data_IF_229576385944
#
_entry.id   IF_229576385944
#
_cell.length_a   1.000
_cell.length_b   1.000
_cell.length_c   1.000
_cell.angle_alpha   90.00
_cell.angle_beta   90.00
_cell.angle_gamma   90.00
#
_symmetry.space_group_name_H-M   'P 1'
#
loop_
_entity.id
_entity.type
_entity.pdbx_description
1 polymer ?
#
# COMPACT_ATOMS: atom_id res chain seq x y z
N UNK A 1 18.30 4.29 9.83
CA UNK A 1 17.76 4.53 8.63
C UNK A 1 16.55 4.59 8.20
N UNK A 2 16.53 6.05 7.55
CA UNK A 2 15.38 6.15 6.72
C UNK A 2 14.50 4.92 5.95
N UNK A 3 13.04 5.47 5.45
CA UNK A 3 12.36 4.17 4.44
C UNK A 3 13.91 4.20 3.17
N UNK A 4 13.45 5.27 2.56
CA UNK A 4 14.55 5.79 1.19
C UNK A 4 15.65 4.87 0.93
N UNK A 5 16.73 5.05 2.29
CA UNK A 5 17.56 3.79 2.55
C UNK A 5 17.53 2.85 2.43
N UNK A 6 16.74 2.40 3.27
CA UNK A 6 16.54 0.47 3.07
C UNK A 6 15.87 0.24 1.70
N UNK A 7 15.41 1.26 1.15
CA UNK A 7 14.57 1.09 -0.42
C UNK A 7 16.04 0.92 -0.95
N UNK A 8 16.70 1.88 -0.92
CA UNK A 8 17.54 2.15 -1.86
C UNK A 8 19.25 1.11 -1.88
N UNK A 9 19.23 0.41 -0.67
CA UNK A 9 20.13 -0.40 -0.22
C UNK A 9 19.58 -1.57 -0.86
N UNK A 10 17.84 -2.39 0.31
CA UNK A 10 17.37 -3.94 -0.86
C UNK A 10 17.07 -3.85 -2.19
N UNK A 11 17.07 -2.85 -2.86
CA UNK A 11 16.50 -2.72 -4.14
C UNK A 11 18.01 -3.12 -5.32
N UNK A 12 19.09 -3.06 -4.87
CA UNK A 12 20.41 -3.47 -5.41
C UNK A 12 20.54 -5.00 -5.87
N UNK A 13 20.00 -5.60 -4.69
CA UNK A 13 19.78 -7.42 -4.59
C UNK A 13 18.70 -7.82 -6.19
N UNK A 14 19.48 -8.41 -7.03
CA UNK A 14 18.13 -8.94 -8.19
C UNK A 14 17.50 -10.13 -7.31
N UNK A 15 15.97 -9.14 -8.04
CA UNK A 15 14.94 -9.92 -7.95
C UNK A 15 14.00 -9.20 -6.44
N UNK A 16 14.69 -8.18 -6.03
CA UNK A 16 14.54 -7.65 -5.22
C UNK A 16 13.81 -5.84 -5.59
N UNK A 17 12.34 -5.86 -6.05
CA UNK A 17 11.74 -4.76 -6.53
C UNK A 17 11.28 -3.73 -5.38
N UNK A 18 10.80 -2.39 -5.42
CA UNK A 18 10.70 -1.41 -4.33
C UNK A 18 9.42 -2.14 -3.99
N UNK A 19 8.44 -2.56 -4.37
CA UNK A 19 6.97 -3.03 -3.87
C UNK A 19 7.68 -3.85 -2.58
N UNK A 20 8.86 -4.49 -3.06
CA UNK A 20 8.81 -5.99 -2.29
C UNK A 20 9.73 -5.02 -0.57
N UNK A 21 10.13 -4.14 -0.61
CA UNK A 21 10.99 -3.17 0.24
C UNK A 21 9.68 -2.48 0.82
N UNK A 22 9.08 -2.42 0.24
CA UNK A 22 7.38 -1.58 0.89
C UNK A 22 6.51 -2.55 1.87
N UNK A 23 6.84 -3.99 1.41
CA UNK A 23 6.14 -5.13 2.17
C UNK A 23 6.70 -5.22 3.30
N UNK A 24 8.13 -5.52 3.35
CA UNK A 24 9.16 -5.17 4.45
C UNK A 24 8.82 -4.20 5.46
N UNK A 25 9.05 -3.36 4.91
CA UNK A 25 8.94 -2.03 6.01
C UNK A 25 7.63 -1.78 6.56
N UNK A 26 6.60 -2.32 6.05
CA UNK A 26 4.89 -2.59 6.54
C UNK A 26 5.24 -3.49 7.41
N UNK A 27 5.29 -4.72 7.05
CA UNK A 27 5.08 -5.85 7.51
C UNK A 27 5.93 -6.53 8.63
N UNK A 28 7.48 -6.43 8.36
CA UNK A 28 8.11 -6.87 9.34
C UNK A 28 9.06 -5.36 10.38
N UNK A 29 8.96 -4.32 9.67
CA UNK A 29 9.46 -3.34 10.26
C UNK A 29 8.19 -2.27 10.97
N UNK A 30 6.68 -2.90 10.70
CA UNK A 30 6.28 -2.04 11.53
C UNK A 30 5.90 -0.23 11.16
N UNK A 31 6.25 -0.02 9.70
CA UNK A 31 6.83 1.53 9.73
C UNK A 31 5.34 1.80 9.51
N UNK A 32 4.90 3.14 10.33
CA UNK A 32 3.52 3.33 9.79
C UNK A 32 3.00 4.41 8.89
N UNK A 33 4.36 5.33 8.23
CA UNK A 33 4.47 5.65 6.92
C UNK A 33 4.56 5.27 5.52
N UNK A 34 4.75 4.22 5.55
CA UNK A 34 4.62 3.61 4.08
C UNK A 34 3.43 3.41 2.93
N UNK A 35 3.48 3.75 1.67
CA UNK A 35 2.74 4.05 0.61
C UNK A 35 3.16 3.36 -0.75
N UNK A 36 2.55 1.96 -0.71
CA UNK A 36 2.90 1.51 -1.60
C UNK A 36 1.78 1.72 -2.99
N UNK A 37 1.70 3.05 -3.54
CA UNK A 37 1.43 2.86 -4.55
C UNK A 37 1.21 2.25 -5.92
N UNK A 38 2.02 1.58 -6.53
CA UNK A 38 2.14 0.39 -7.23
C UNK A 38 1.47 -1.01 -6.94
N UNK A 39 0.92 -1.26 -5.78
CA UNK A 39 0.39 -2.25 -5.19
C UNK A 39 -0.82 -2.41 -5.97
N UNK A 40 -1.22 -3.56 -6.50
CA UNK A 40 -2.87 -3.69 -7.15
C UNK A 40 -3.87 -3.81 -5.97
N UNK A 41 -3.47 -4.36 -4.81
CA UNK A 41 -4.35 -4.95 -3.87
C UNK A 41 -5.32 -3.15 -3.35
N UNK A 42 -3.81 -2.56 -3.31
CA UNK A 42 -4.54 -0.57 -2.50
C UNK A 42 -4.88 0.18 -3.69
N UNK A 43 -4.61 -0.21 -5.14
CA UNK A 43 -5.44 0.87 -6.17
C UNK A 43 -6.71 0.13 -6.25
N UNK A 44 -6.59 -0.85 -6.00
CA UNK A 44 -8.33 -1.72 -6.42
C UNK A 44 -9.25 -1.42 -4.95
N UNK A 45 -8.71 -1.93 -3.93
CA UNK A 45 -9.35 -1.12 -2.38
C UNK A 45 -9.74 0.18 -2.53
N UNK A 46 -8.54 1.04 -3.15
CA UNK A 46 -9.15 2.05 -3.24
C UNK A 46 -10.27 2.42 -4.25
N UNK A 47 -10.24 2.24 -5.12
CA UNK A 47 -11.44 1.90 -6.01
C UNK A 47 -12.70 1.47 -5.25
N UNK A 48 -12.69 0.75 -5.31
CA UNK A 48 -13.74 -0.13 -4.35
C UNK A 48 -14.31 0.58 -3.34
N UNK A 49 -13.75 1.45 -2.30
CA UNK A 49 -13.47 2.19 -1.25
C UNK A 49 -14.38 3.55 -2.03
N UNK A 50 -13.86 4.02 -2.69
CA UNK A 50 -14.37 5.53 -3.16
C UNK A 50 -15.38 5.30 -4.44
N UNK A 51 -15.76 4.10 -4.76
CA UNK A 51 -16.77 3.80 -6.03
C UNK A 51 -16.26 4.34 -7.34
N UNK A 52 -14.73 4.27 -7.62
CA UNK A 52 -14.28 4.59 -8.80
C UNK A 52 -13.73 3.59 -10.11
N UNK A 53 -14.83 3.44 -11.21
CA UNK A 53 -14.93 2.49 -12.40
C UNK A 53 -13.89 2.07 -12.56
N UNK A 54 -12.73 3.12 -12.36
CA UNK A 54 -11.01 3.00 -13.47
C UNK A 54 -10.08 2.81 -11.92
N UNK A 55 -9.41 2.19 -11.55
CA UNK A 55 -8.32 2.21 -11.46
C UNK A 55 -7.34 3.40 -10.90
N UNK A 56 -6.66 4.02 -10.16
CA UNK A 56 -6.09 4.77 -9.62
C UNK A 56 -4.76 4.77 -10.53
N UNK A 57 -3.83 5.98 -11.03
CA UNK A 57 -2.79 5.70 -11.38
C UNK A 57 -1.85 6.09 -10.33
N UNK A 58 -0.47 5.27 -10.34
CA UNK A 58 0.00 5.90 -8.93
C UNK A 58 0.71 6.98 -8.72
N UNK A 59 0.39 7.90 -9.75
CA UNK A 59 0.61 9.37 -9.08
C UNK A 59 -0.57 9.80 -8.51
N UNK A 60 -1.91 9.42 -9.38
CA UNK A 60 -3.11 9.87 -8.29
C UNK A 60 -3.15 9.73 -7.29
N UNK A 61 -2.57 8.36 -7.12
CA UNK A 61 -3.07 7.57 -5.26
C UNK A 61 -1.83 7.88 -4.66
N UNK A 62 -0.75 8.43 -5.04
CA UNK A 62 0.48 9.39 -4.70
C UNK A 62 0.03 10.20 -3.96
N UNK A 63 -0.69 11.64 -4.53
CA UNK A 63 -1.38 12.63 -4.32
C UNK A 63 -2.42 12.53 -3.31
N UNK A 64 -3.25 11.21 -3.53
CA UNK A 64 -4.17 11.34 -2.29
C UNK A 64 -3.43 10.78 -1.28
N UNK A 65 -2.74 10.62 -1.13
CA UNK A 65 -2.00 9.58 0.31
C UNK A 65 -1.43 10.58 0.96
N UNK A 66 -1.32 11.83 0.51
CA UNK A 66 -0.48 12.96 1.43
C UNK A 66 -1.32 13.22 2.04
N UNK A 67 -2.55 13.08 2.30
CA UNK A 67 -3.80 13.44 3.51
C UNK A 67 -3.88 12.18 4.54
N UNK A 68 -2.80 11.21 4.01
CA UNK A 68 -2.91 10.36 4.99
C UNK A 68 -1.84 10.40 6.18
N UNK A 69 -1.27 10.79 5.81
CA UNK A 69 0.33 11.52 6.67
C UNK A 69 0.13 11.82 8.39
N UNK A 70 0.56 11.39 8.89
CA UNK A 70 1.92 9.62 9.00
C UNK A 70 1.57 8.54 9.34
N UNK A 71 0.14 8.44 8.43
CA UNK A 71 -0.05 6.92 8.99
C UNK A 71 -0.66 5.79 7.26
N UNK A 72 0.27 6.05 6.28
CA UNK A 72 -0.05 5.69 5.10
C UNK A 72 -0.50 4.37 5.06
N UNK A 73 0.40 3.65 5.87
CA UNK A 73 0.41 2.25 5.90
C UNK A 73 -0.63 1.45 6.91
N UNK A 74 -1.64 2.53 7.56
CA UNK A 74 -2.73 2.12 8.33
C UNK A 74 -4.12 2.29 6.79
N UNK A 75 -3.87 3.49 6.23
CA UNK A 75 -4.47 2.97 5.32
C UNK A 75 -4.87 2.20 4.33
N UNK A 76 -3.15 2.02 3.41
CA UNK A 76 -2.93 0.76 2.94
C UNK A 76 -3.36 -0.19 3.50
N UNK A 77 -3.78 -0.64 4.40
CA UNK A 77 -4.07 -1.87 5.43
C UNK A 77 -5.53 -1.53 5.23
N UNK A 78 -6.48 -0.70 5.14
CA UNK A 78 -7.86 -0.40 5.36
C UNK A 78 -8.36 -0.35 4.35
N UNK A 79 -7.52 -0.49 2.77
CA UNK A 79 -7.95 -0.57 1.79
C UNK A 79 -7.53 -1.97 0.68
N UNK A 80 -6.42 -2.89 1.76
CA UNK A 80 -6.43 -4.41 1.54
C UNK A 80 -8.07 -4.78 2.11
N UNK A 81 -8.27 -4.15 3.37
CA UNK A 81 -9.19 -4.93 4.18
C UNK A 81 -10.96 -4.75 3.01
N UNK A 82 -10.46 -3.73 2.75
CA UNK A 82 -12.23 -3.45 2.09
C UNK A 82 -12.25 -4.46 0.78
N UNK A 83 -11.10 -5.39 0.06
CA UNK A 83 -11.20 -6.33 -0.72
C UNK A 83 -11.64 -7.93 0.12
N UNK A 84 -11.40 -7.68 0.94
CA UNK A 84 -11.96 -9.04 1.78
C UNK A 84 -12.86 -9.40 1.71
N UNK A 85 -13.45 -10.83 0.97
CA UNK A 85 -14.93 -10.89 0.83
C UNK A 85 -15.69 -11.17 2.51
N UNK A 86 -16.55 -10.11 2.54
CA UNK A 86 -17.13 -10.49 3.54
C UNK A 86 -17.71 -12.19 3.61
N UNK A 87 -17.48 -12.77 4.89
CA UNK A 87 -17.30 -13.77 5.75
C UNK A 87 -19.04 -13.66 5.54
N UNK A 88 -19.94 -14.24 4.64
CA UNK A 88 -21.58 -14.70 4.55
C UNK A 88 -21.50 -15.22 5.86
N UNK A 89 -21.52 -14.79 7.06
CA UNK A 89 -22.58 -15.47 8.18
C UNK A 89 -23.35 -16.01 6.92
N UNK A 90 -23.82 -17.24 6.78
CA UNK A 90 -24.50 -18.24 6.14
C UNK A 90 -24.74 -18.99 8.00
N UNK A 91 -25.96 -18.49 8.68
CA UNK A 91 -26.35 -19.66 9.61
C UNK A 91 -26.01 -20.55 8.85
#
# INVERSE_FOLDING_TARGET
>A
MSDEEIIARLTTVRGIGRWTVEMLLLFDLGRLDVWPVDDYGVRKGFAKVFGRRKLPTPQQLMKIGEQWRPYRSVAAWYLWRALDKAETLQS
#
